data_IF_787054710621
#
_entry.id   IF_787054710621
#
_cell.length_a   1.000
_cell.length_b   1.000
_cell.length_c   1.000
_cell.angle_alpha   90.00
_cell.angle_beta   90.00
_cell.angle_gamma   90.00
#
_symmetry.space_group_name_H-M   'P 1'
#
loop_
_entity.id
_entity.type
_entity.pdbx_description
1 polymer ?
#
# COMPACT_ATOMS: atom_id res chain seq x y z
N UNK A 1 -13.42 14.23 -9.19
CA UNK A 1 -13.71 13.76 -11.02
C UNK A 1 -15.46 13.20 -10.31
N UNK A 2 -16.78 13.39 -11.58
CA UNK A 2 -17.89 12.57 -11.70
C UNK A 2 -17.64 11.88 -12.56
N UNK A 3 -18.24 10.96 -12.48
CA UNK A 3 -17.98 9.26 -13.18
C UNK A 3 -19.35 8.50 -13.00
N UNK A 4 -19.92 7.45 -13.65
CA UNK A 4 -20.76 7.09 -13.13
C UNK A 4 -20.29 5.39 -13.44
N UNK A 5 -20.90 4.94 -12.80
CA UNK A 5 -20.30 3.53 -12.16
C UNK A 5 -21.59 2.66 -12.26
N UNK A 6 -21.89 1.40 -12.98
CA UNK A 6 -22.28 0.34 -12.70
C UNK A 6 -21.74 -0.45 -11.41
N UNK A 7 -22.52 -0.45 -9.82
CA UNK A 7 -21.74 -1.26 -8.81
C UNK A 7 -22.88 -2.50 -8.66
N UNK A 8 -22.71 -3.54 -7.67
CA UNK A 8 -23.87 -4.50 -7.31
C UNK A 8 -23.88 -3.67 -5.72
N UNK A 9 -25.38 -4.25 -5.71
CA UNK A 9 -26.47 -3.58 -4.35
C UNK A 9 -25.22 -4.15 -2.95
N UNK A 10 -25.03 -4.96 -2.88
CA UNK A 10 -24.25 -5.09 -1.37
C UNK A 10 -23.31 -4.18 -1.26
N UNK A 11 -22.06 -4.45 -2.50
CA UNK A 11 -21.22 -3.64 -2.85
C UNK A 11 -21.78 -1.58 -2.18
N UNK A 12 -23.03 -1.31 -2.70
CA UNK A 12 -23.72 0.18 -2.27
C UNK A 12 -24.06 -0.13 -1.13
N UNK A 13 -24.42 -1.27 -0.40
CA UNK A 13 -25.25 -1.11 0.69
C UNK A 13 -23.95 -1.09 2.00
N UNK A 14 -22.61 -1.74 1.82
CA UNK A 14 -21.16 -1.83 2.28
C UNK A 14 -21.03 -0.07 2.77
N UNK A 15 -21.01 0.10 1.25
CA UNK A 15 -20.31 1.44 0.93
C UNK A 15 -20.96 2.79 2.00
N UNK A 16 -22.32 2.60 1.85
CA UNK A 16 -23.38 3.42 2.28
C UNK A 16 -23.05 3.52 4.06
N UNK A 17 -23.04 2.72 4.64
CA UNK A 17 -22.90 2.09 6.04
C UNK A 17 -22.02 2.35 6.48
N UNK A 18 -20.54 1.89 5.62
CA UNK A 18 -19.55 2.58 5.92
C UNK A 18 -19.17 4.44 5.92
N UNK A 19 -20.26 5.26 4.87
CA UNK A 19 -20.07 6.40 5.16
C UNK A 19 -20.64 7.28 6.25
N UNK A 20 -21.79 6.40 6.64
CA UNK A 20 -22.46 7.14 7.60
C UNK A 20 -21.64 6.64 9.04
N UNK A 21 -20.96 5.55 9.50
CA UNK A 21 -19.93 5.87 10.28
C UNK A 21 -18.22 6.73 10.66
N UNK A 22 -18.02 6.77 8.83
CA UNK A 22 -17.20 7.51 8.78
C UNK A 22 -17.46 9.40 8.86
N UNK A 23 -18.67 9.39 8.63
CA UNK A 23 -19.05 11.16 7.77
C UNK A 23 -18.86 11.43 6.97
N UNK A 24 -18.66 10.22 6.18
CA UNK A 24 -17.87 11.07 4.83
C UNK A 24 -19.36 10.73 3.81
N UNK A 25 -19.04 11.09 2.29
CA UNK A 25 -19.77 10.71 1.39
C UNK A 25 -19.71 9.27 0.29
N UNK A 26 -20.54 9.10 -0.04
CA UNK A 26 -20.53 7.57 -0.57
C UNK A 26 -19.68 7.46 -1.49
N UNK A 27 -18.97 8.48 -2.35
CA UNK A 27 -18.60 8.51 -3.40
C UNK A 27 -17.02 8.42 -3.06
N UNK A 28 -16.38 9.46 -1.92
CA UNK A 28 -15.32 9.73 -1.25
C UNK A 28 -15.23 8.23 -0.87
N UNK A 29 -15.59 7.25 0.32
CA UNK A 29 -15.22 5.96 0.62
C UNK A 29 -15.27 5.28 -0.42
N UNK A 30 -15.70 4.67 -1.70
CA UNK A 30 -16.20 3.89 -2.32
C UNK A 30 -14.60 4.52 -3.57
N UNK A 31 -14.27 5.54 -3.84
CA UNK A 31 -12.63 5.65 -4.56
C UNK A 31 -11.43 5.54 -3.61
N UNK A 32 -11.71 5.67 -2.21
CA UNK A 32 -11.04 5.05 -0.85
C UNK A 32 -10.25 4.09 -1.15
N UNK A 33 -11.76 3.24 -1.57
CA UNK A 33 -11.12 1.52 -1.52
C UNK A 33 -10.83 1.18 -2.54
N UNK A 34 -11.49 1.64 -3.58
CA UNK A 34 -11.28 1.23 -4.76
C UNK A 34 -9.49 1.68 -5.09
N UNK A 35 -9.56 2.92 -4.81
CA UNK A 35 -7.67 3.15 -4.45
C UNK A 35 -6.91 2.23 -3.43
N UNK A 36 -7.30 1.85 -2.71
CA UNK A 36 -6.38 0.87 -1.99
C UNK A 36 -6.58 -0.39 -2.75
N UNK A 37 -7.36 -0.86 -3.15
CA UNK A 37 -7.63 -1.99 -4.31
C UNK A 37 -6.77 -1.96 -5.03
N UNK A 38 -6.82 -1.11 -6.13
CA UNK A 38 -5.39 -0.80 -7.11
C UNK A 38 -4.11 -0.25 -7.11
N UNK A 39 -4.11 0.26 -5.76
CA UNK A 39 -3.05 0.24 -4.83
C UNK A 39 -2.05 -1.12 -4.26
N UNK A 40 -1.71 -1.80 -5.61
CA UNK A 40 -1.33 -3.16 -5.37
C UNK A 40 -0.51 -3.17 -4.13
N UNK A 41 -0.08 -3.60 -3.31
CA UNK A 41 1.21 -3.46 -1.93
C UNK A 41 1.53 -4.41 -2.55
N UNK A 42 2.31 -4.63 -3.54
CA UNK A 42 3.35 -6.33 -3.49
C UNK A 42 3.29 -6.39 -2.12
N UNK A 43 2.99 -7.43 -1.93
CA UNK A 43 3.17 -8.42 -0.94
C UNK A 43 5.13 -8.74 -0.85
N UNK A 44 5.33 -8.10 -0.41
CA UNK A 44 6.92 -8.24 -0.17
C UNK A 44 7.46 -9.59 -0.18
N UNK A 45 8.45 -10.29 -1.40
CA UNK A 45 8.48 -11.55 -1.42
C UNK A 45 8.76 -12.41 -0.20
N UNK A 46 8.16 -12.87 0.37
CA UNK A 46 8.60 -14.01 1.44
C UNK A 46 9.61 -14.79 1.12
N UNK A 47 10.62 -15.50 1.82
CA UNK A 47 11.87 -15.88 1.34
C UNK A 47 11.92 -17.31 2.49
N UNK A 48 11.80 -18.41 2.53
CA UNK A 48 11.63 -19.16 3.90
C UNK A 48 11.17 -18.64 4.83
N UNK A 49 9.30 -18.16 4.56
CA UNK A 49 8.57 -17.41 6.22
C UNK A 49 9.46 -16.38 6.50
N UNK A 50 10.59 -15.96 5.54
CA UNK A 50 10.80 -13.90 5.99
C UNK A 50 10.35 -13.25 5.04
N UNK A 51 9.77 -12.32 5.25
CA UNK A 51 9.56 -10.99 4.21
C UNK A 51 10.66 -10.25 3.96
N UNK A 52 10.79 -10.19 2.72
CA UNK A 52 12.09 -9.60 2.38
C UNK A 52 11.92 -8.27 1.46
N UNK A 53 12.90 -7.27 2.06
CA UNK A 53 12.40 -5.76 1.49
C UNK A 53 12.65 -5.58 -0.07
N UNK A 54 11.70 -4.99 -1.06
CA UNK A 54 12.44 -4.50 -2.24
C UNK A 54 13.53 -4.51 -2.20
N UNK A 55 14.16 -4.52 -3.38
CA UNK A 55 15.27 -4.41 -3.72
C UNK A 55 15.41 -3.10 -4.65
N UNK A 56 15.67 -1.83 -4.44
CA UNK A 56 15.44 -0.67 -5.24
C UNK A 56 16.19 -0.65 -6.30
N UNK A 57 15.39 -0.20 -7.75
CA UNK A 57 16.82 -0.04 -9.07
C UNK A 57 18.33 0.56 -8.68
N UNK A 58 18.95 -0.11 -8.96
CA UNK A 58 20.42 0.26 -8.74
C UNK A 58 20.58 0.42 -7.83
N UNK A 59 20.21 -0.75 -6.29
CA UNK A 59 20.73 -0.95 -5.36
C UNK A 59 22.31 -1.52 -5.54
N UNK A 60 22.95 -1.15 -4.58
CA UNK A 60 24.41 -1.44 -4.77
C UNK A 60 24.68 -3.38 -3.52
N UNK A 61 25.67 -3.63 -4.14
CA UNK A 61 26.04 -5.12 -3.30
C UNK A 61 26.46 -4.26 -1.97
N UNK A 62 26.20 -4.81 -0.97
CA UNK A 62 26.63 -4.27 0.71
C UNK A 62 27.62 -5.18 1.07
N UNK A 63 28.67 -4.58 1.19
CA UNK A 63 30.18 -5.06 1.74
C UNK A 63 30.21 -5.04 3.00
N UNK A 64 31.28 -5.99 4.05
CA UNK A 64 31.27 -5.83 5.39
C UNK A 64 32.11 -4.36 5.45
N UNK A 65 32.85 -3.99 4.42
CA UNK A 65 33.64 -2.56 4.10
C UNK A 65 32.82 -1.93 4.38
N UNK A 66 31.79 -1.45 3.67
CA UNK A 66 30.61 -0.63 3.46
C UNK A 66 30.30 -0.17 4.44
N UNK A 67 29.46 -1.34 4.99
CA UNK A 67 29.11 -1.18 6.71
C UNK A 67 30.13 -0.93 7.68
N UNK A 68 31.22 -1.09 8.06
CA UNK A 68 32.15 -0.80 8.80
C UNK A 68 32.43 0.95 8.74
N UNK A 69 32.90 1.45 6.93
CA UNK A 69 32.70 2.66 7.03
C UNK A 69 31.43 3.40 7.38
N UNK A 70 29.99 3.10 6.89
CA UNK A 70 29.38 4.25 7.66
C UNK A 70 28.78 3.70 9.31
N UNK A 71 29.49 3.14 10.07
CA UNK A 71 29.25 3.02 11.14
C UNK A 71 30.38 3.58 11.88
N UNK A 72 31.67 3.76 10.99
CA UNK A 72 32.73 5.12 11.59
C UNK A 72 32.18 6.28 11.34
N UNK A 73 31.70 6.49 9.88
CA UNK A 73 31.05 8.08 9.84
C UNK A 73 30.06 8.52 10.72
N UNK A 74 29.15 8.22 11.59
CA UNK A 74 27.95 8.34 12.13
C UNK A 74 28.84 8.23 13.68
N UNK A 75 29.02 9.25 14.57
CA UNK A 75 29.24 9.31 15.94
C UNK A 75 28.11 8.82 16.82
#
# INVERSE_FOLDING_TARGET
MRTTLDIEEDVLLAVKEIARHRGASIGKVLSDLARQALSRQDAGTARNGVPLFPIQPGAGVVTPELVNQLRDETP
#
